data_IF_859674074780
#
_entry.id   IF_859674074780
#
_cell.length_a   1.000
_cell.length_b   1.000
_cell.length_c   1.000
_cell.angle_alpha   90.00
_cell.angle_beta   90.00
_cell.angle_gamma   90.00
#
_symmetry.space_group_name_H-M   'P 1'
#
loop_
_entity.id
_entity.type
_entity.pdbx_description
1 polymer ?
#
# COMPACT_ATOMS: atom_id res chain seq x y z
N UNK A 1 -24.66 22.74 19.75
CA UNK A 1 -25.52 21.67 18.99
C UNK A 1 -24.76 19.96 19.85
N UNK A 2 -25.99 19.70 20.30
CA UNK A 2 -25.56 18.97 21.89
C UNK A 2 -26.07 17.19 20.98
N UNK A 3 -24.83 16.89 21.05
CA UNK A 3 -24.75 15.06 19.89
C UNK A 3 -25.53 14.57 20.38
N UNK A 4 -26.53 13.41 21.07
CA UNK A 4 -27.16 11.94 21.32
C UNK A 4 -26.08 10.83 20.95
N UNK A 5 -25.38 11.36 20.24
CA UNK A 5 -24.25 9.48 19.80
C UNK A 5 -22.89 10.13 19.57
N UNK A 6 -21.88 9.40 20.25
CA UNK A 6 -20.68 9.66 19.55
C UNK A 6 -20.05 8.47 20.24
N UNK A 7 -18.72 8.54 19.22
CA UNK A 7 -17.90 7.01 19.82
C UNK A 7 -16.40 7.74 20.61
N UNK A 8 -16.48 7.01 21.18
CA UNK A 8 -15.20 7.23 21.93
C UNK A 8 -14.00 6.24 21.61
N UNK A 9 -12.42 6.80 21.23
CA UNK A 9 -11.60 5.58 20.87
C UNK A 9 -10.40 6.44 22.11
N UNK A 10 -10.33 5.20 22.40
CA UNK A 10 -8.44 5.22 23.77
C UNK A 10 -7.59 4.93 22.76
N UNK A 11 -6.80 5.75 22.73
CA UNK A 11 -5.47 6.04 22.29
C UNK A 11 -4.71 5.21 22.77
N UNK A 12 -4.58 4.96 24.18
CA UNK A 12 -3.37 4.52 24.67
C UNK A 12 -3.84 2.97 24.66
N UNK A 13 -4.81 2.27 24.24
CA UNK A 13 -5.70 0.72 23.70
C UNK A 13 -5.12 1.18 22.18
N UNK A 14 -4.91 1.60 21.43
CA UNK A 14 -4.93 1.82 20.10
C UNK A 14 -3.46 1.57 19.97
N UNK A 15 -2.37 2.45 21.22
CA UNK A 15 -0.72 2.15 21.18
C UNK A 15 -0.11 1.16 21.50
N UNK A 16 -1.00 0.00 22.72
CA UNK A 16 -0.85 -0.74 23.31
C UNK A 16 -0.69 -1.63 22.02
N UNK A 17 -1.71 -1.82 21.03
CA UNK A 17 -1.99 -3.09 20.33
C UNK A 17 -1.37 -2.95 19.10
N UNK A 18 -0.68 -1.81 18.38
CA UNK A 18 0.60 -1.48 17.92
C UNK A 18 1.47 -1.75 18.24
N UNK A 19 1.83 -1.77 19.23
CA UNK A 19 3.50 -2.37 20.12
C UNK A 19 2.86 -4.04 20.16
N UNK A 20 1.85 -4.54 20.15
CA UNK A 20 1.90 -5.99 20.16
C UNK A 20 1.73 -6.45 18.81
N UNK A 21 0.99 -6.03 17.95
CA UNK A 21 0.96 -6.06 16.86
C UNK A 21 2.91 -5.90 16.12
N UNK A 22 3.57 -4.97 16.69
CA UNK A 22 4.59 -4.77 16.01
C UNK A 22 5.64 -6.47 16.77
N UNK A 23 5.60 -6.35 18.06
CA UNK A 23 6.10 -8.10 18.33
C UNK A 23 6.22 -8.67 17.85
N UNK A 24 4.58 -9.05 17.30
CA UNK A 24 3.59 -10.30 16.72
C UNK A 24 4.53 -10.48 15.46
N UNK A 25 4.78 -8.94 14.49
CA UNK A 25 5.30 -9.35 13.18
C UNK A 25 6.55 -9.36 13.04
N UNK A 26 6.95 -10.34 13.06
CA UNK A 26 8.44 -10.87 12.34
C UNK A 26 8.87 -10.01 10.94
N UNK A 27 8.04 -9.47 10.90
CA UNK A 27 8.35 -8.70 9.74
C UNK A 27 9.31 -7.12 9.66
N UNK A 28 10.07 -6.97 8.41
CA UNK A 28 11.22 -5.68 9.10
C UNK A 28 10.13 -4.25 9.31
N UNK A 29 9.04 -4.10 7.93
CA UNK A 29 8.29 -3.18 7.77
C UNK A 29 6.44 -3.86 8.29
N UNK A 30 6.09 -2.49 9.39
CA UNK A 30 4.28 -2.82 9.50
C UNK A 30 3.68 -1.60 9.06
N UNK A 31 3.04 -1.79 8.21
CA UNK A 31 2.12 -0.65 7.94
C UNK A 31 1.09 -0.70 8.10
N UNK A 32 0.31 0.34 8.80
CA UNK A 32 -0.57 0.39 9.67
C UNK A 32 -1.72 1.19 8.75
N UNK A 33 -2.63 0.44 8.48
CA UNK A 33 -4.25 0.39 7.44
C UNK A 33 -5.05 1.57 8.06
N UNK A 34 -5.34 2.91 7.45
CA UNK A 34 -5.92 4.10 8.12
C UNK A 34 -7.24 4.80 7.21
N UNK A 35 -7.22 3.58 6.05
CA UNK A 35 -8.10 4.16 5.16
C UNK A 35 -9.48 4.91 5.65
N UNK A 36 -10.53 4.73 5.20
CA UNK A 36 -11.76 5.46 5.22
C UNK A 36 -11.62 6.01 6.77
N UNK A 37 -11.30 7.11 6.84
CA UNK A 37 -10.89 7.80 8.32
C UNK A 37 -10.42 6.99 9.14
N UNK A 38 -9.60 6.27 9.21
CA UNK A 38 -9.02 4.82 10.04
C UNK A 38 -10.28 3.53 10.22
N UNK A 39 -11.30 3.70 9.74
CA UNK A 39 -13.02 2.77 10.11
C UNK A 39 -13.75 3.71 10.52
N UNK A 40 -13.57 5.37 10.71
CA UNK A 40 -14.27 5.94 11.34
C UNK A 40 -13.84 6.51 12.71
N UNK A 41 -12.53 6.00 13.13
CA UNK A 41 -11.79 5.97 14.10
C UNK A 41 -11.02 7.57 13.76
N UNK A 42 -10.97 7.94 13.37
CA UNK A 42 -10.14 9.25 12.90
C UNK A 42 -9.03 9.09 12.36
N UNK A 43 -8.51 9.26 11.11
CA UNK A 43 -7.22 8.78 11.01
C UNK A 43 -5.89 9.80 11.17
N UNK A 44 -6.14 10.74 11.07
CA UNK A 44 -5.00 12.08 11.50
C UNK A 44 -4.56 11.57 12.76
N UNK A 45 -5.49 11.46 14.07
CA UNK A 45 -4.95 11.38 14.90
C UNK A 45 -4.69 10.20 15.54
N UNK A 46 -5.19 8.85 14.72
CA UNK A 46 -4.56 7.34 14.29
C UNK A 46 -2.86 7.28 14.00
N UNK A 47 -2.76 8.29 12.61
CA UNK A 47 -1.74 8.31 11.67
C UNK A 47 -0.52 8.56 13.37
N UNK A 48 -0.45 9.53 13.90
CA UNK A 48 0.21 9.68 14.66
C UNK A 48 0.56 9.09 16.19
N UNK A 49 -0.50 8.32 16.32
CA UNK A 49 -0.49 7.29 17.54
C UNK A 49 0.30 5.99 17.14
N UNK A 50 -0.29 5.99 15.74
CA UNK A 50 0.60 4.25 15.35
C UNK A 50 1.86 4.64 14.98
N UNK A 51 2.01 5.53 14.35
CA UNK A 51 3.51 5.47 13.92
C UNK A 51 4.79 5.72 15.41
N UNK A 52 4.25 6.36 16.64
CA UNK A 52 4.86 6.40 17.04
C UNK A 52 4.54 5.54 18.26
N UNK A 53 4.03 4.29 18.03
CA UNK A 53 4.20 3.01 17.98
C UNK A 53 4.43 2.08 17.25
N UNK A 54 4.98 2.20 16.79
CA UNK A 54 6.00 1.37 15.58
C UNK A 54 5.09 0.54 14.44
N UNK A 55 4.20 1.69 14.20
CA UNK A 55 3.95 1.13 12.53
C UNK A 55 5.37 2.28 11.74
N UNK A 56 5.60 1.79 10.56
CA UNK A 56 6.60 2.23 9.77
C UNK A 56 6.35 3.42 8.32
N UNK A 57 5.23 2.99 8.14
CA UNK A 57 3.96 3.49 7.51
C UNK A 57 2.71 3.34 7.32
N UNK A 58 2.24 4.25 6.60
CA UNK A 58 0.55 3.77 6.48
C UNK A 58 -0.06 3.71 5.33
N UNK A 59 -0.97 3.18 5.35
CA UNK A 59 -1.99 2.46 3.92
C UNK A 59 -3.15 3.26 3.89
N UNK A 60 -3.86 3.83 2.91
CA UNK A 60 -5.05 4.54 2.69
C UNK A 60 -5.75 3.64 1.52
N UNK A 61 -6.28 4.16 1.46
CA UNK A 61 -7.65 3.25 -0.28
C UNK A 61 -7.37 4.40 -1.55
N UNK A 62 -7.60 5.45 -1.33
CA UNK A 62 -7.42 6.41 -2.16
C UNK A 62 -6.35 7.89 -2.14
N UNK A 63 -6.20 8.85 -3.21
CA UNK A 63 -5.21 9.68 -2.42
C UNK A 63 -5.61 10.60 -1.91
N UNK A 64 -7.05 11.27 -2.12
CA UNK A 64 -7.44 12.19 -0.91
C UNK A 64 -7.07 11.89 0.24
N UNK A 65 -7.16 10.88 0.54
CA UNK A 65 -6.75 9.96 2.01
C UNK A 65 -5.30 10.46 2.38
N UNK A 66 -4.72 10.35 1.59
CA UNK A 66 -2.98 10.35 1.44
C UNK A 66 -2.76 11.70 1.25
N UNK A 67 -3.33 12.96 1.00
CA UNK A 67 -3.67 14.31 0.63
C UNK A 67 -3.58 14.91 1.96
N UNK A 68 -4.86 14.03 2.32
CA UNK A 68 -5.52 14.83 3.87
C UNK A 68 -4.31 14.80 5.06
N UNK A 69 -3.29 13.33 5.17
CA UNK A 69 -2.49 12.97 5.98
C UNK A 69 -1.34 14.03 5.74
N UNK A 70 -0.59 14.69 4.22
CA UNK A 70 0.36 15.08 3.86
C UNK A 70 0.05 16.83 4.53
N UNK A 71 -1.34 17.08 4.06
CA UNK A 71 -1.35 18.72 4.85
C UNK A 71 -1.51 18.43 6.19
N UNK A 72 -2.07 17.52 7.31
CA UNK A 72 -2.12 17.37 8.28
C UNK A 72 -0.67 17.19 9.15
N UNK A 73 0.59 17.43 8.05
CA UNK A 73 1.90 17.21 8.38
C UNK A 73 2.42 16.13 8.86
N UNK A 74 1.82 14.82 8.02
CA UNK A 74 2.21 13.69 8.63
C UNK A 74 3.37 13.06 7.72
N UNK A 75 4.88 12.82 7.94
CA UNK A 75 5.62 12.53 6.87
C UNK A 75 6.66 11.63 6.43
N UNK A 76 5.78 10.31 7.16
CA UNK A 76 6.24 9.08 7.20
C UNK A 76 5.46 8.49 5.76
N UNK A 77 6.18 7.61 5.22
CA UNK A 77 5.71 6.90 4.03
C UNK A 77 4.16 6.51 4.26
N UNK A 78 3.96 6.42 2.59
CA UNK A 78 1.94 6.47 2.59
C UNK A 78 1.52 5.90 1.02
N UNK A 79 1.27 4.90 1.51
CA UNK A 79 0.93 3.86 0.28
C UNK A 79 -1.12 3.92 -0.25
N UNK A 80 -0.99 3.98 -1.26
CA UNK A 80 -2.83 3.51 -1.89
C UNK A 80 -2.54 2.18 -1.78
N UNK A 81 -3.76 1.64 -1.34
CA UNK A 81 -3.84 0.71 -1.71
C UNK A 81 -4.69 0.05 -2.81
N UNK A 82 -5.64 1.07 -3.00
CA UNK A 82 -6.40 0.83 -4.18
C UNK A 82 -6.33 1.92 -5.63
N UNK A 83 -6.88 1.44 -6.97
CA UNK A 83 -6.71 2.66 -7.82
C UNK A 83 -6.63 3.97 -7.89
N UNK A 84 -5.56 4.46 -8.47
CA UNK A 84 -5.21 5.79 -8.67
C UNK A 84 -4.92 6.32 -9.89
N UNK A 85 -6.40 7.14 -10.29
CA UNK A 85 -6.48 7.74 -11.87
C UNK A 85 -5.04 8.48 -12.39
N UNK A 86 -4.75 8.31 -13.08
CA UNK A 86 -2.92 9.32 -13.70
C UNK A 86 -3.27 10.40 -13.72
N UNK A 87 -4.60 11.02 -14.31
CA UNK A 87 -4.83 12.42 -14.22
C UNK A 87 -4.43 12.60 -13.37
N UNK A 88 -4.30 11.92 -11.76
CA UNK A 88 -4.03 12.96 -10.44
C UNK A 88 -2.45 12.52 -10.28
N UNK A 89 -1.78 12.18 -11.09
CA UNK A 89 -0.46 11.60 -11.25
C UNK A 89 0.68 12.74 -10.59
N UNK A 90 -0.06 14.05 -10.97
CA UNK A 90 0.77 14.85 -10.39
C UNK A 90 1.41 14.95 -9.02
N UNK A 91 -0.10 15.14 -8.81
CA UNK A 91 -0.71 15.14 -6.89
C UNK A 91 0.13 14.42 -5.89
N UNK A 92 -0.08 12.97 -6.42
CA UNK A 92 0.50 11.36 -6.06
C UNK A 92 2.39 11.58 -5.59
N UNK A 93 2.45 12.46 -6.94
CA UNK A 93 4.09 12.91 -7.12
C UNK A 93 4.78 13.57 -6.18
N UNK A 94 4.25 14.94 -6.35
CA UNK A 94 4.63 16.21 -5.27
C UNK A 94 4.25 16.21 -3.91
N UNK A 95 3.23 15.19 -3.76
CA UNK A 95 3.25 14.94 -2.12
C UNK A 95 3.89 13.86 -2.04
N UNK A 96 4.55 13.15 -2.69
CA UNK A 96 5.56 11.60 -2.30
C UNK A 96 4.43 10.63 -1.88
N UNK A 97 3.28 10.44 -2.13
CA UNK A 97 1.98 9.14 -2.08
C UNK A 97 2.71 7.97 -3.20
N UNK A 98 2.78 7.25 -2.38
CA UNK A 98 3.20 5.80 -3.21
C UNK A 98 2.25 5.16 -4.05
N UNK A 99 2.21 4.53 -5.02
CA UNK A 99 0.84 4.50 -5.81
C UNK A 99 1.00 2.86 -6.08
N UNK A 100 0.05 2.24 -5.91
CA UNK A 100 -0.96 0.77 -6.58
C UNK A 100 -0.84 0.86 -7.64
N UNK A 101 0.26 -0.33 -8.47
CA UNK A 101 0.31 -0.33 -9.54
C UNK A 101 -0.35 -1.99 -9.94
N UNK A 102 -1.55 -2.09 -10.90
CA UNK A 102 -1.72 -3.06 -11.81
C UNK A 102 -2.20 -3.06 -13.22
N UNK A 103 -1.65 -2.24 -13.91
CA UNK A 103 -1.80 -2.07 -15.14
C UNK A 103 -0.40 -1.24 -16.17
N UNK A 104 0.01 -1.78 -16.89
CA UNK A 104 1.36 -1.34 -18.03
C UNK A 104 1.01 0.29 -18.07
N UNK A 105 -0.22 0.52 -18.49
CA UNK A 105 -0.65 2.17 -18.98
C UNK A 105 -1.15 3.05 -18.08
N UNK A 106 -0.82 2.57 -17.08
CA UNK A 106 -1.60 2.98 -15.60
C UNK A 106 0.21 3.80 -15.54
N UNK A 107 1.14 2.39 -15.16
CA UNK A 107 2.55 2.65 -14.39
C UNK A 107 3.63 3.76 -15.43
N UNK A 108 2.65 3.45 -17.17
CA UNK A 108 3.74 4.27 -17.96
C UNK A 108 3.10 5.36 -18.16
N UNK A 109 2.03 6.47 -17.93
CA UNK A 109 1.20 7.73 -17.73
C UNK A 109 2.17 8.14 -16.32
N UNK A 110 1.94 7.70 -15.13
CA UNK A 110 2.42 7.79 -13.81
C UNK A 110 4.37 8.18 -14.04
N UNK A 111 4.74 7.24 -15.01
CA UNK A 111 6.33 7.92 -15.47
C UNK A 111 6.61 8.89 -16.28
N UNK A 112 5.49 9.16 -17.12
CA UNK A 112 5.78 10.12 -17.75
C UNK A 112 5.62 11.57 -17.08
N UNK A 113 4.93 11.57 -16.23
CA UNK A 113 4.32 12.53 -15.31
C UNK A 113 5.83 12.75 -14.71
N UNK A 114 6.12 11.55 -14.36
CA UNK A 114 7.61 11.75 -12.76
C UNK A 114 8.64 12.45 -13.79
N UNK A 115 8.98 11.85 -15.28
CA UNK A 115 9.62 12.99 -16.09
C UNK A 115 9.43 14.20 -16.20
N UNK A 116 8.22 15.12 -16.30
CA UNK A 116 7.89 16.03 -16.43
C UNK A 116 7.88 16.90 -15.18
N UNK A 117 7.84 16.45 -13.92
CA UNK A 117 7.92 17.22 -12.76
C UNK A 117 10.02 16.99 -12.11
N UNK A 118 10.98 16.16 -13.04
CA UNK A 118 11.89 15.31 -12.73
C UNK A 118 11.85 15.11 -10.78
N UNK A 119 10.95 14.41 -11.07
CA UNK A 119 10.73 13.65 -9.84
C UNK A 119 10.75 12.01 -9.83
N UNK A 120 10.55 11.07 -8.83
CA UNK A 120 10.88 9.91 -8.92
C UNK A 120 9.26 9.40 -8.60
N UNK A 121 8.56 8.63 -9.07
CA UNK A 121 7.42 7.63 -8.59
C UNK A 121 7.68 6.60 -8.09
N UNK A 122 7.30 6.26 -6.66
CA UNK A 122 6.79 5.24 -6.25
C UNK A 122 6.16 4.23 -6.41
N UNK A 123 5.95 2.84 -6.99
CA UNK A 123 4.86 2.07 -7.26
C UNK A 123 5.26 0.74 -6.05
N UNK A 124 4.11 0.42 -5.65
CA UNK A 124 3.57 -0.95 -5.05
C UNK A 124 2.68 -1.89 -6.22
N UNK A 125 3.21 -2.90 -6.36
CA UNK A 125 2.55 -3.59 -7.32
C UNK A 125 1.89 -4.91 -6.47
N UNK A 126 0.14 -4.37 -7.26
CA UNK A 126 -0.92 -5.44 -6.59
C UNK A 126 -0.80 -6.75 -6.85
N UNK A 127 -0.24 -8.03 -6.52
CA UNK A 127 -0.97 -9.34 -6.59
C UNK A 127 -2.37 -9.43 -6.68
N UNK A 128 -3.36 -9.90 -7.59
CA UNK A 128 -4.61 -10.77 -6.76
C UNK A 128 -4.05 -12.18 -7.18
N UNK A 129 -4.27 -12.71 -5.68
CA UNK A 129 -3.73 -14.23 -5.59
C UNK A 129 -4.51 -14.98 -5.70
N UNK A 130 -6.14 -14.21 -5.50
CA UNK A 130 -7.17 -14.90 -5.48
C UNK A 130 -8.51 -14.34 -4.41
N UNK A 131 -8.12 -13.09 -4.18
CA UNK A 131 -9.11 -12.17 -3.66
C UNK A 131 -10.44 -11.41 -5.01
N UNK A 132 -9.74 -11.87 -6.25
CA UNK A 132 -10.60 -11.44 -7.04
C UNK A 132 -11.36 -10.00 -7.04
N UNK A 133 -10.51 -8.86 -6.40
CA UNK A 133 -10.84 -7.67 -6.76
C UNK A 133 -9.71 -6.34 -7.84
N UNK A 134 -8.55 -6.07 -7.01
CA UNK A 134 -7.88 -5.32 -8.00
C UNK A 134 -6.14 -6.17 -8.30
N UNK A 135 -5.67 -6.06 -9.14
CA UNK A 135 -4.00 -6.74 -9.31
C UNK A 135 -4.01 -7.75 -10.30
N UNK A 136 -2.34 -7.79 -10.18
CA UNK A 136 -2.47 -9.01 -11.69
C UNK A 136 -2.51 -10.08 -11.15
N UNK A 137 -2.83 -10.89 -12.28
CA UNK A 137 -2.65 -12.28 -11.80
C UNK A 137 -1.42 -13.12 -12.25
N UNK A 138 -1.54 -14.54 -10.81
CA UNK A 138 -0.01 -14.73 -11.16
C UNK A 138 0.12 -15.65 -12.08
N UNK A 139 0.67 -14.59 -13.44
CA UNK A 139 1.09 -15.41 -14.53
C UNK A 139 2.53 -14.97 -15.23
N UNK A 140 2.79 -14.96 -15.97
CA UNK A 140 4.48 -15.23 -17.11
C UNK A 140 3.94 -13.60 -17.43
N UNK A 141 3.33 -13.44 -17.92
CA UNK A 141 2.50 -12.69 -18.50
C UNK A 141 2.70 -11.21 -17.80
N UNK A 142 1.67 -11.45 -16.32
CA UNK A 142 2.36 -10.46 -15.56
C UNK A 142 3.83 -10.13 -14.77
N UNK A 143 4.44 -10.87 -15.24
CA UNK A 143 5.87 -11.16 -14.64
C UNK A 143 6.70 -10.11 -15.79
N UNK A 144 6.53 -10.67 -17.17
CA UNK A 144 6.72 -9.83 -17.77
C UNK A 144 6.44 -8.53 -18.04
N UNK A 145 5.11 -7.56 -17.09
CA UNK A 145 5.16 -6.58 -17.82
C UNK A 145 5.45 -5.77 -16.27
N UNK A 146 5.71 -6.39 -15.38
CA UNK A 146 6.30 -6.02 -14.65
C UNK A 146 7.28 -5.27 -14.69
N UNK A 147 8.15 -6.58 -15.15
CA UNK A 147 9.77 -6.13 -15.82
C UNK A 147 9.84 -4.94 -17.05
N UNK A 148 8.82 -5.00 -17.56
CA UNK A 148 8.77 -3.76 -18.34
C UNK A 148 8.63 -2.74 -17.56
N UNK A 149 7.60 -2.61 -16.77
CA UNK A 149 7.52 -0.86 -15.60
C UNK A 149 8.45 -0.99 -14.59
N UNK A 150 9.22 -1.98 -14.17
CA UNK A 150 10.33 -1.47 -13.88
C UNK A 150 11.86 -0.74 -14.60
N UNK A 151 11.70 -1.03 -16.04
CA UNK A 151 12.62 -0.21 -16.96
C UNK A 151 11.73 1.29 -17.32
N UNK A 152 10.56 1.60 -16.58
CA UNK A 152 10.20 3.27 -17.50
C UNK A 152 10.88 4.34 -16.47
N UNK A 153 11.22 5.16 -17.33
CA UNK A 153 11.89 6.25 -16.42
C UNK A 153 11.49 7.12 -15.08
N UNK A 154 12.15 7.04 -14.75
CA UNK A 154 11.53 7.73 -13.25
C UNK A 154 11.21 6.96 -12.29
N UNK A 155 10.54 5.74 -12.21
CA UNK A 155 9.90 4.73 -11.43
C UNK A 155 11.09 4.05 -10.78
N UNK A 156 10.53 4.02 -9.17
CA UNK A 156 11.16 3.12 -8.38
C UNK A 156 9.87 2.05 -8.08
N UNK A 157 9.98 0.54 -8.44
CA UNK A 157 9.14 -0.54 -7.64
C UNK A 157 9.78 -0.64 -5.82
N UNK A 158 9.30 0.05 -5.28
CA UNK A 158 9.31 -0.24 -3.89
C UNK A 158 8.92 -1.57 -3.65
N UNK A 159 8.06 -1.97 -3.47
CA UNK A 159 7.22 -2.93 -3.31
C UNK A 159 6.20 -3.88 -3.86
N UNK A 160 5.60 -5.26 -3.94
CA UNK A 160 4.55 -6.03 -3.86
C UNK A 160 3.61 -6.33 -2.92
N UNK A 161 2.34 -6.59 -3.34
CA UNK A 161 1.38 -6.76 -2.20
C UNK A 161 0.39 -7.84 -2.92
N UNK A 162 -0.27 -8.41 -1.44
CA UNK A 162 -1.76 -8.86 -1.93
C UNK A 162 -2.35 -9.00 -1.18
N UNK A 163 -3.77 -8.86 -0.98
CA UNK A 163 -4.52 -9.09 -0.40
C UNK A 163 -4.94 -10.40 0.05
N UNK A 164 -5.12 -10.82 1.65
CA UNK A 164 -5.45 -11.99 1.51
C UNK A 164 -6.99 -12.03 2.55
N UNK A 165 -7.83 -13.28 1.82
CA UNK A 165 -9.56 -13.08 2.15
C UNK A 165 -9.94 -14.11 3.21
N UNK A 166 -9.17 -15.21 3.41
CA UNK A 166 -9.49 -15.43 4.65
C UNK A 166 -8.63 -16.19 5.26
N UNK A 167 -7.57 -15.07 5.85
CA UNK A 167 -6.76 -15.22 7.17
C UNK A 167 -6.68 -14.97 8.31
N UNK A 168 -8.06 -15.03 8.22
CA UNK A 168 -8.73 -15.10 9.93
C UNK A 168 -9.41 -16.39 10.01
N UNK A 169 -9.23 -17.04 8.89
CA UNK A 169 -10.54 -18.46 8.78
C UNK A 169 -9.74 -19.29 9.46
N UNK A 170 -9.84 -20.31 10.59
CA UNK A 170 -9.28 -21.28 11.07
C UNK A 170 -9.04 -22.34 10.01
N UNK A 171 -9.22 -22.68 8.74
CA UNK A 171 -8.72 -23.23 7.84
C UNK A 171 -7.87 -22.42 6.73
N UNK A 172 -6.95 -22.60 7.19
CA UNK A 172 -5.65 -21.81 6.66
C UNK A 172 -5.37 -22.73 4.67
N UNK A 173 -6.25 -23.45 4.40
CA UNK A 173 -5.62 -24.29 2.97
C UNK A 173 -5.59 -23.04 2.04
N UNK A 174 -6.74 -21.93 1.49
CA UNK A 174 -6.50 -21.46 0.83
C UNK A 174 -5.47 -19.76 1.06
N UNK A 175 -5.53 -19.35 2.09
CA UNK A 175 -4.56 -18.52 2.52
C UNK A 175 -2.72 -18.86 1.97
N UNK A 176 -2.39 -20.27 2.43
CA UNK A 176 -1.84 -20.93 1.70
C UNK A 176 -1.50 -21.05 0.45
N UNK A 177 -2.51 -21.12 -0.78
CA UNK A 177 -2.65 -21.06 -1.83
C UNK A 177 -2.31 -19.74 -2.12
N UNK A 178 -3.06 -18.89 -1.69
CA UNK A 178 -2.98 -17.27 -2.34
C UNK A 178 -1.11 -17.10 -1.73
N UNK A 179 -0.69 -16.95 -0.54
CA UNK A 179 0.90 -16.98 -0.64
C UNK A 179 1.83 -17.49 -1.38
N UNK A 180 1.33 -18.99 -1.93
CA UNK A 180 2.36 -19.83 -2.93
C UNK A 180 2.36 -18.78 -4.00
N UNK A 181 0.86 -18.59 -4.91
CA UNK A 181 0.77 -18.21 -5.74
C UNK A 181 1.37 -16.25 -5.64
N UNK A 182 1.36 -15.69 -4.79
CA UNK A 182 2.33 -14.00 -4.69
C UNK A 182 3.65 -15.05 -4.30
N UNK A 183 3.91 -15.57 -3.48
CA UNK A 183 5.27 -16.07 -3.75
C UNK A 183 6.12 -16.28 -4.57
N UNK A 184 5.40 -16.53 -5.46
CA UNK A 184 6.10 -17.10 -7.02
C UNK A 184 5.71 -15.78 -7.96
N UNK A 185 5.46 -15.19 -8.01
CA UNK A 185 5.67 -13.97 -9.26
C UNK A 185 6.66 -13.25 -8.25
N UNK A 186 6.56 -12.77 -6.88
CA UNK A 186 7.86 -12.40 -6.57
C UNK A 186 9.22 -12.94 -6.96
N UNK A 187 9.15 -14.09 -6.65
CA UNK A 187 10.40 -14.66 -7.00
C UNK A 187 10.88 -14.86 -8.52
N UNK A 188 10.14 -14.79 -9.36
CA UNK A 188 10.29 -14.73 -10.85
C UNK A 188 10.51 -13.42 -11.53
N UNK A 189 9.75 -12.48 -10.45
CA UNK A 189 10.33 -10.38 -10.86
C UNK A 189 11.36 -10.68 -10.44
N UNK A 190 12.13 -11.25 -9.03
CA UNK A 190 13.61 -11.06 -8.33
C UNK A 190 14.26 -11.54 -9.44
N UNK A 191 14.42 -12.77 -9.99
CA UNK A 191 15.30 -13.37 -10.65
C UNK A 191 15.53 -13.11 -12.62
N UNK A 192 13.98 -12.06 -12.75
CA UNK A 192 14.18 -11.43 -14.00
C UNK A 192 14.82 -10.02 -13.65
N UNK A 193 15.59 -9.77 -12.53
CA UNK A 193 16.37 -8.69 -12.06
C UNK A 193 15.82 -7.10 -11.76
N UNK A 194 14.90 -7.59 -11.68
CA UNK A 194 14.05 -6.30 -10.89
C UNK A 194 13.92 -6.42 -9.24
N UNK A 195 14.53 -5.03 -9.01
CA UNK A 195 15.13 -4.65 -7.56
C UNK A 195 13.50 -4.16 -6.76
N UNK A 196 13.70 -5.27 -5.68
CA UNK A 196 12.16 -4.66 -4.62
C UNK A 196 12.74 -4.92 -3.33
N UNK A 197 12.49 -3.65 -2.97
CA UNK A 197 12.85 -3.43 -1.55
C UNK A 197 11.79 -3.97 0.43
N UNK A 198 10.76 -4.32 -0.37
CA UNK A 198 9.65 -4.35 0.76
C UNK A 198 8.81 -5.84 -0.22
#
# INVERSE_FOLDING_TARGET
>A
MIRLLWTEIDLDVIAQNMQIIRKMAKSKEVAAVIKADAYGHGSVTLAKTLLENGADRLAVARLDEGLELRHQGIIAPIFILGYTNPVRASEAIAYGIDVCIFDYEQARLFSEEAVKQQSEVVFHIAIDSGMQRIGYQPTKEAVEEIVKISKLPNVKIEGMFTPFCLADCADKTFTHTQYKRFKWVCDEVVKAGVKVNV
#
